data_IF_669699323772
#
_entry.id   IF_669699323772
#
_cell.length_a   1.000
_cell.length_b   1.000
_cell.length_c   1.000
_cell.angle_alpha   90.00
_cell.angle_beta   90.00
_cell.angle_gamma   90.00
#
_symmetry.space_group_name_H-M   'P 1'
#
loop_
_entity.id
_entity.type
_entity.pdbx_description
1 polymer ?
#
# COMPACT_ATOMS: atom_id res chain seq x y z
N UNK A 1 4.26 -15.30 -44.89
CA UNK A 1 4.12 -14.58 -44.45
C UNK A 1 3.92 -14.14 -43.66
N UNK A 2 3.88 -13.84 -43.79
CA UNK A 2 3.31 -13.66 -43.14
C UNK A 2 2.78 -13.41 -42.97
N UNK A 3 2.61 -13.71 -43.05
CA UNK A 3 2.03 -12.80 -42.69
C UNK A 3 1.38 -12.65 -41.92
N UNK A 4 1.39 -12.96 -41.08
CA UNK A 4 0.78 -12.59 -40.54
C UNK A 4 1.01 -12.41 -39.24
N UNK A 5 1.44 -13.36 -39.19
CA UNK A 5 2.06 -12.68 -37.95
C UNK A 5 1.30 -11.06 -38.11
N UNK A 6 1.77 -10.68 -39.01
CA UNK A 6 0.72 -8.95 -39.15
C UNK A 6 -0.35 -9.06 -38.27
N UNK A 7 -0.91 -10.08 -38.48
CA UNK A 7 -2.39 -9.93 -37.45
C UNK A 7 -1.91 -9.69 -36.31
N UNK A 8 -1.05 -10.39 -35.97
CA UNK A 8 -1.26 -10.47 -34.49
C UNK A 8 -0.81 -8.82 -33.97
N UNK A 9 -0.10 -7.90 -34.98
CA UNK A 9 0.24 -7.01 -34.66
C UNK A 9 -1.00 -5.93 -34.15
N UNK A 10 -1.50 -6.63 -35.63
CA UNK A 10 -3.20 -5.98 -35.36
C UNK A 10 -3.18 -5.69 -34.06
N UNK A 11 -3.56 -7.03 -33.47
CA UNK A 11 -4.13 -6.98 -31.97
C UNK A 11 -3.64 -6.18 -30.87
N UNK A 12 -2.55 -6.02 -30.75
CA UNK A 12 -1.46 -5.31 -29.95
C UNK A 12 -2.42 -4.14 -29.90
N UNK A 13 -2.56 -2.79 -30.77
CA UNK A 13 -3.15 -2.01 -30.86
C UNK A 13 -4.67 -1.84 -29.86
N UNK A 14 -5.27 -2.99 -30.84
CA UNK A 14 -6.98 -2.88 -29.76
C UNK A 14 -6.54 -3.18 -28.25
N UNK A 15 -5.42 -4.36 -28.00
CA UNK A 15 -5.38 -4.66 -27.08
C UNK A 15 -5.04 -4.03 -26.04
N UNK A 16 -3.90 -2.90 -26.12
CA UNK A 16 -3.98 -0.93 -25.68
C UNK A 16 -4.80 -0.29 -25.32
N UNK A 17 -6.00 -0.27 -26.10
CA UNK A 17 -7.03 1.04 -26.14
C UNK A 17 -7.87 -0.07 -24.59
N UNK A 18 -8.15 -1.38 -25.05
CA UNK A 18 -8.77 -2.24 -23.67
C UNK A 18 -8.36 -1.91 -22.43
N UNK A 19 -6.81 -1.93 -22.48
CA UNK A 19 -6.29 -1.72 -21.19
C UNK A 19 -6.20 -0.25 -20.82
N UNK A 20 -6.39 0.70 -21.53
CA UNK A 20 -6.76 1.97 -21.14
C UNK A 20 -8.17 2.53 -20.95
N UNK A 21 -9.19 1.72 -21.31
CA UNK A 21 -10.37 1.41 -20.63
C UNK A 21 -10.61 1.11 -19.54
N UNK A 22 -9.94 -0.26 -18.92
CA UNK A 22 -10.07 -0.62 -17.81
C UNK A 22 -9.37 0.28 -16.61
N UNK A 23 -8.60 0.68 -16.91
CA UNK A 23 -7.24 1.75 -16.11
C UNK A 23 -8.51 2.68 -15.92
N UNK A 24 -9.12 3.74 -16.85
CA UNK A 24 -9.64 4.32 -16.67
C UNK A 24 -11.37 3.86 -15.80
N UNK A 25 -11.63 3.22 -15.17
CA UNK A 25 -12.57 2.62 -14.61
C UNK A 25 -11.52 1.99 -12.96
N UNK A 26 -10.13 2.55 -13.02
CA UNK A 26 -10.07 1.80 -11.55
C UNK A 26 -10.52 2.54 -11.06
N UNK A 27 -10.33 2.59 -9.38
CA UNK A 27 -10.88 2.96 -8.19
C UNK A 27 -9.51 4.26 -7.78
N UNK A 28 -9.58 5.39 -7.62
CA UNK A 28 -8.97 6.19 -7.10
C UNK A 28 -8.06 5.82 -5.93
N UNK A 29 -8.11 4.98 -5.18
CA UNK A 29 -7.40 5.19 -4.40
C UNK A 29 -7.71 3.29 -3.73
N UNK A 30 -6.82 2.92 -2.82
CA UNK A 30 -6.73 1.76 -2.19
C UNK A 30 -6.89 1.89 -0.56
N UNK A 31 -7.03 0.65 0.23
CA UNK A 31 -7.40 0.81 1.84
C UNK A 31 -6.03 -0.84 1.97
N UNK A 32 -5.37 -1.10 2.70
CA UNK A 32 -4.96 -2.50 3.44
C UNK A 32 -5.08 -1.94 4.88
N UNK A 33 -5.11 -3.19 5.41
CA UNK A 33 -4.84 -3.27 7.03
C UNK A 33 -3.47 -4.03 6.94
N UNK A 34 -2.96 -3.46 8.39
CA UNK A 34 -1.75 -4.20 8.32
C UNK A 34 -1.21 -4.63 9.80
N UNK A 35 -0.67 -5.60 10.13
CA UNK A 35 0.16 -5.80 11.31
C UNK A 35 1.41 -6.15 11.14
N UNK A 36 2.26 -5.71 12.03
CA UNK A 36 3.63 -6.06 11.93
C UNK A 36 4.48 -6.81 13.27
N UNK A 37 5.07 -7.89 13.01
CA UNK A 37 5.82 -8.49 13.68
C UNK A 37 7.39 -8.42 14.14
N UNK A 38 7.52 -8.98 15.31
CA UNK A 38 8.85 -8.62 15.20
C UNK A 38 9.32 -7.75 16.66
N UNK A 39 10.59 -7.04 16.66
CA UNK A 39 11.01 -6.14 17.55
C UNK A 39 10.76 -4.50 17.09
N UNK A 40 9.11 -4.30 17.66
CA UNK A 40 8.51 -3.28 17.21
C UNK A 40 7.57 -2.06 17.63
N UNK A 41 8.03 -2.62 19.13
CA UNK A 41 7.83 -1.38 19.83
C UNK A 41 8.68 -1.14 21.00
N UNK A 42 8.37 0.05 21.20
CA UNK A 42 9.85 0.82 22.31
C UNK A 42 11.06 1.15 21.36
N UNK A 43 10.65 1.57 19.79
CA UNK A 43 11.44 1.33 19.15
C UNK A 43 11.57 2.98 18.17
N UNK A 44 10.35 3.22 18.62
CA UNK A 44 9.96 4.63 17.71
C UNK A 44 9.39 4.32 16.26
N UNK A 45 8.96 2.76 16.36
CA UNK A 45 8.12 2.15 15.12
C UNK A 45 7.13 3.30 14.63
N UNK A 46 6.14 3.63 15.61
CA UNK A 46 4.91 4.58 15.34
C UNK A 46 5.39 5.75 14.79
N UNK A 47 6.06 6.39 15.27
CA UNK A 47 6.64 7.82 14.78
C UNK A 47 7.35 7.81 13.47
N UNK A 48 8.23 6.83 13.36
CA UNK A 48 8.61 6.54 11.96
C UNK A 48 7.47 6.30 10.96
N UNK A 49 6.53 5.63 11.43
CA UNK A 49 5.88 5.17 10.28
C UNK A 49 4.70 6.05 9.98
N UNK A 50 4.54 6.77 11.39
CA UNK A 50 3.85 8.10 11.01
C UNK A 50 4.53 9.34 9.93
N UNK A 51 5.63 8.94 10.15
CA UNK A 51 6.39 10.32 9.38
C UNK A 51 6.41 9.77 7.59
N UNK A 52 7.00 8.40 7.70
CA UNK A 52 7.10 8.18 6.50
C UNK A 52 5.78 7.94 5.70
N UNK A 53 4.23 7.55 6.23
CA UNK A 53 3.15 8.04 5.52
C UNK A 53 2.79 9.83 5.23
N UNK A 54 3.37 10.59 5.70
CA UNK A 54 3.32 11.62 5.66
C UNK A 54 3.90 11.96 4.20
N UNK A 55 5.14 11.60 4.29
CA UNK A 55 6.38 11.70 3.12
C UNK A 55 5.51 11.31 1.98
N UNK A 56 4.89 10.10 1.96
CA UNK A 56 4.07 9.42 0.94
C UNK A 56 3.21 10.04 0.08
N UNK A 57 2.52 11.09 1.31
CA UNK A 57 1.02 11.23 1.02
C UNK A 57 -0.20 10.47 1.54
N UNK A 58 0.00 9.17 2.35
CA UNK A 58 -1.11 8.21 2.59
C UNK A 58 -1.77 8.87 3.72
N UNK A 59 -2.77 8.24 4.05
CA UNK A 59 -3.82 8.56 4.82
C UNK A 59 -4.03 7.33 5.85
N UNK A 60 -4.43 7.19 7.47
CA UNK A 60 -4.41 5.69 8.04
C UNK A 60 -4.16 6.45 9.81
N UNK A 61 -3.48 4.73 10.18
CA UNK A 61 -3.40 5.15 11.91
C UNK A 61 -2.36 4.16 11.83
N UNK A 62 -1.75 3.97 12.77
CA UNK A 62 -1.00 2.91 13.77
C UNK A 62 -1.01 2.83 14.97
N UNK A 63 -0.93 1.46 15.63
CA UNK A 63 -1.10 1.14 16.72
C UNK A 63 -0.42 0.83 17.34
N UNK A 64 -0.02 0.17 18.60
CA UNK A 64 0.59 -0.75 19.29
C UNK A 64 -0.36 -1.81 20.07
N UNK A 65 -0.49 -3.11 19.92
CA UNK A 65 -1.17 -4.40 20.39
C UNK A 65 -0.70 -4.78 21.71
N UNK A 66 -1.63 -5.55 22.34
CA UNK A 66 -0.96 -5.73 23.70
C UNK A 66 -0.21 -7.45 23.29
N UNK A 67 -0.07 -7.71 21.96
CA UNK A 67 0.77 -9.05 21.75
C UNK A 67 1.89 -8.33 21.37
N UNK A 68 2.60 -7.23 21.37
CA UNK A 68 3.87 -6.84 21.09
C UNK A 68 3.66 -6.84 19.49
N UNK A 69 2.79 -6.57 18.97
CA UNK A 69 3.13 -5.83 17.34
C UNK A 69 2.33 -4.48 17.17
N UNK A 70 3.02 -4.63 15.72
CA UNK A 70 1.87 -2.53 15.29
C UNK A 70 1.01 -2.90 14.57
N UNK A 71 -0.51 -2.55 14.84
CA UNK A 71 -1.46 -2.49 13.37
C UNK A 71 -1.97 -1.02 12.81
N UNK A 72 -2.41 -1.59 12.19
CA UNK A 72 -2.84 0.07 11.31
C UNK A 72 -3.33 -0.47 9.67
N UNK A 73 -3.54 1.27 9.39
CA UNK A 73 -4.22 1.10 7.97
C UNK A 73 -3.40 2.14 7.20
N UNK A 74 -4.16 1.90 6.12
CA UNK A 74 -3.39 3.02 5.07
C UNK A 74 -4.22 2.98 3.72
N UNK A 75 -4.62 4.42 3.00
CA UNK A 75 -5.66 4.63 2.19
C UNK A 75 -4.42 5.60 1.48
N UNK A 76 -4.73 5.69 0.24
CA UNK A 76 -4.33 6.40 -0.53
C UNK A 76 -4.00 6.03 -2.12
N UNK A 77 -3.57 6.94 -3.17
CA UNK A 77 -2.99 6.12 -4.36
C UNK A 77 -2.83 5.15 -4.18
N UNK A 78 -2.85 3.86 -5.16
CA UNK A 78 -2.88 2.64 -5.05
C UNK A 78 -1.05 2.48 -5.19
N UNK A 79 -0.54 2.93 -5.68
CA UNK A 79 1.17 3.13 -5.78
C UNK A 79 1.70 3.62 -4.94
N UNK A 80 1.29 4.40 -3.57
CA UNK A 80 1.98 4.85 -2.47
C UNK A 80 1.22 3.81 -1.81
N UNK A 81 0.14 3.66 -1.95
CA UNK A 81 -0.06 2.51 -0.86
C UNK A 81 0.50 1.36 -1.00
N UNK A 82 1.26 0.72 -1.75
CA UNK A 82 2.20 0.16 -2.00
C UNK A 82 3.53 0.67 -1.79
N UNK A 83 3.80 1.30 -1.63
CA UNK A 83 4.78 2.13 -1.14
C UNK A 83 5.75 1.92 0.07
N UNK A 84 3.85 2.02 0.77
CA UNK A 84 3.88 2.29 1.99
C UNK A 84 4.16 0.56 2.25
N UNK A 85 3.45 -0.18 1.83
CA UNK A 85 3.77 -1.55 1.94
C UNK A 85 5.07 -1.80 2.29
N UNK A 86 5.55 -1.84 1.40
CA UNK A 86 6.94 -2.04 1.53
C UNK A 86 7.87 -1.49 2.37
N UNK A 87 7.71 -0.18 2.87
CA UNK A 87 8.18 0.06 4.03
C UNK A 87 8.19 -0.71 5.20
N UNK A 88 7.12 -0.73 5.21
CA UNK A 88 6.58 -1.73 6.66
C UNK A 88 6.85 -3.25 6.64
N UNK A 89 7.36 -3.72 5.38
CA UNK A 89 7.77 -4.54 5.42
C UNK A 89 9.42 -5.04 5.63
N UNK A 90 9.95 -4.21 4.94
CA UNK A 90 11.41 -4.32 4.34
C UNK A 90 12.38 -2.78 5.51
N UNK A 91 11.56 -2.14 5.55
CA UNK A 91 12.27 -0.89 6.50
C UNK A 91 12.24 -0.45 8.05
N UNK A 92 10.76 0.10 8.40
CA UNK A 92 10.57 0.37 9.47
C UNK A 92 11.41 1.53 10.25
N UNK A 93 11.51 1.41 11.34
CA UNK A 93 12.51 2.37 11.99
C UNK A 93 13.97 1.80 12.61
N UNK A 94 14.42 2.19 12.50
CA UNK A 94 16.23 2.19 12.50
C UNK A 94 16.29 1.23 13.48
N UNK A 95 15.57 1.08 14.53
CA UNK A 95 16.16 0.17 15.80
C UNK A 95 15.13 -0.89 15.93
N UNK A 96 14.18 -1.53 14.96
CA UNK A 96 13.21 -2.06 14.84
C UNK A 96 13.92 -3.49 14.21
N UNK A 97 13.27 -4.60 14.21
CA UNK A 97 13.19 -5.73 13.79
C UNK A 97 12.14 -6.38 13.66
N UNK A 98 11.90 -6.44 11.96
CA UNK A 98 11.01 -6.72 11.37
C UNK A 98 10.79 -8.21 10.86
N UNK A 99 10.05 -8.76 11.48
CA UNK A 99 10.11 -10.29 11.79
C UNK A 99 9.65 -10.86 10.26
N UNK A 100 7.43 -10.23 10.31
CA UNK A 100 7.14 -10.51 9.34
C UNK A 100 6.11 -9.13 9.10
N UNK A 101 5.42 -9.58 8.18
CA UNK A 101 4.40 -7.85 7.83
C UNK A 101 3.16 -8.67 7.48
N UNK A 102 1.83 -8.48 7.95
CA UNK A 102 0.79 -9.38 7.61
C UNK A 102 -0.33 -8.14 6.75
N UNK A 103 -0.50 -8.31 5.54
CA UNK A 103 -1.65 -7.45 4.68
C UNK A 103 -2.78 -8.07 4.36
N UNK A 104 -3.98 -7.31 5.24
CA UNK A 104 -5.28 -8.00 4.84
C UNK A 104 -6.11 -6.98 4.43
N UNK A 105 -7.71 -7.18 4.00
CA UNK A 105 -8.42 -6.18 3.69
C UNK A 105 -8.00 -5.20 2.59
N UNK A 106 -7.31 -6.19 1.98
CA UNK A 106 -6.97 -4.86 1.02
C UNK A 106 -8.24 -4.97 -0.23
N UNK A 107 -8.52 -3.25 -0.33
CA UNK A 107 -9.61 -3.26 -1.47
C UNK A 107 -9.34 -1.81 -2.05
N UNK A 108 -9.90 -1.56 -2.96
CA UNK A 108 -10.25 -0.73 -3.58
C UNK A 108 -11.24 0.16 -3.21
N UNK A 109 -11.24 1.71 -3.01
CA UNK A 109 -11.96 2.53 -2.33
C UNK A 109 -12.17 3.68 -3.37
N UNK A 110 -13.28 4.39 -3.36
CA UNK A 110 -13.88 5.51 -4.15
C UNK A 110 -13.12 6.60 -3.70
N UNK A 111 -13.22 6.59 -2.20
CA UNK A 111 -13.01 8.20 -1.80
C UNK A 111 -11.91 7.48 -0.22
N UNK A 112 -11.24 8.46 0.17
CA UNK A 112 -10.97 8.20 1.20
C UNK A 112 -11.75 7.77 2.53
N UNK A 113 -11.54 7.31 3.67
CA UNK A 113 -12.22 7.01 4.35
C UNK A 113 -11.87 7.65 5.75
N UNK A 114 -10.45 8.13 5.61
CA UNK A 114 -9.77 8.17 6.79
C UNK A 114 -8.94 9.55 6.46
N UNK A 115 -8.26 10.76 6.79
CA UNK A 115 -7.79 11.80 6.89
C UNK A 115 -6.55 11.87 7.68
N UNK A 116 -5.43 12.38 6.97
CA UNK A 116 -4.30 12.31 7.31
C UNK A 116 -3.86 10.71 8.46
N UNK A 117 -2.18 11.11 8.56
CA UNK A 117 -1.81 9.99 9.46
C UNK A 117 -1.97 10.13 10.70
N UNK A 118 -2.24 8.93 11.41
CA UNK A 118 -2.24 9.49 12.87
C UNK A 118 -1.62 8.48 13.78
N UNK A 119 -1.40 8.50 15.04
CA UNK A 119 -1.22 7.37 16.31
C UNK A 119 -1.93 7.22 17.42
N UNK A 120 -2.31 6.00 17.18
CA UNK A 120 -3.46 5.79 17.93
C UNK A 120 -3.14 5.32 19.64
N UNK A 121 -3.72 5.08 20.41
CA UNK A 121 -3.24 4.65 21.51
C UNK A 121 -3.74 3.62 22.09
#
# INVERSE_FOLDING_TARGET
>A
MFGYDLKVFLLFPFFLLFSLSYFAMSSKYASVDFEIFGNVQGVCFRMYTEDQAKKLGVNGWVKNTRQGTVIGQVQGPPEKVNEMKQWLRNVGSPSSRIDRAEFTNERDISKLEVRGFGTRY
#
